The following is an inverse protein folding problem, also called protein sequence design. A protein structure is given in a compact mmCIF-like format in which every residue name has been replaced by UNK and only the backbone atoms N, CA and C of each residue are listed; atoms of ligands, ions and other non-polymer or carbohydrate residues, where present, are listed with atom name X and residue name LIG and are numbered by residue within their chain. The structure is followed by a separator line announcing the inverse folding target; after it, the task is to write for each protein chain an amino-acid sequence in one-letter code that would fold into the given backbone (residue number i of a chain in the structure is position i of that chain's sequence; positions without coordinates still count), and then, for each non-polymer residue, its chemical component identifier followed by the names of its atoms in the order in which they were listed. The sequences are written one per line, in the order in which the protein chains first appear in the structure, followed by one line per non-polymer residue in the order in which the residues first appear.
data_IF_211737518143
#
_entry.id   IF_211737518143
#
_cell.length_a   1.000
_cell.length_b   1.000
_cell.length_c   1.000
_cell.angle_alpha   90.00
_cell.angle_beta   90.00
_cell.angle_gamma   90.00
#
_symmetry.space_group_name_H-M   'P 1'
#
loop_
_entity.id
_entity.type
_entity.pdbx_description
1 polymer ?
#
# COMPACT_ATOMS: atom_id res chain seq x y z
N UNK A 1 -12.09 -2.91 12.40
CA UNK A 1 -11.21 -3.81 11.74
C UNK A 1 -10.58 -4.41 12.26
N UNK A 2 -10.38 -6.04 11.41
CA UNK A 2 -9.85 -7.43 12.01
C UNK A 2 -8.23 -6.59 12.61
N UNK A 3 -7.86 -6.82 13.92
CA UNK A 3 -6.77 -6.63 14.60
C UNK A 3 -6.08 -8.26 14.82
N UNK A 4 -4.82 -8.76 14.54
CA UNK A 4 -3.86 -9.65 14.84
C UNK A 4 -3.66 -9.33 15.97
N UNK A 5 -3.03 -10.03 16.94
CA UNK A 5 -2.22 -9.60 18.02
C UNK A 5 -0.54 -9.72 17.12
N UNK A 6 0.47 -9.05 17.87
CA UNK A 6 1.62 -8.81 17.52
C UNK A 6 2.26 -10.45 17.78
N UNK A 7 2.77 -10.67 17.11
CA UNK A 7 3.20 -12.93 17.22
C UNK A 7 3.84 -13.38 16.27
N UNK A 8 4.79 -13.99 16.16
CA UNK A 8 5.54 -14.65 15.34
C UNK A 8 4.78 -15.52 13.94
N UNK A 9 3.41 -15.74 14.41
CA UNK A 9 2.26 -16.16 13.47
C UNK A 9 1.64 -15.30 13.39
N UNK A 10 1.76 -13.93 12.76
CA UNK A 10 0.82 -13.09 12.07
C UNK A 10 0.73 -12.91 11.05
N UNK A 11 0.02 -12.72 10.08
CA UNK A 11 -0.10 -12.43 8.63
C UNK A 11 -1.16 -11.45 8.38
N UNK A 12 -0.46 -10.84 7.74
CA UNK A 12 -0.82 -9.70 7.30
C UNK A 12 -2.39 -9.63 5.70
N UNK A 13 -2.41 -11.17 5.32
CA UNK A 13 -3.14 -11.02 4.36
C UNK A 13 -4.68 -11.54 5.36
N UNK A 14 -4.62 -12.41 6.84
CA UNK A 14 -5.64 -11.73 7.44
C UNK A 14 -6.26 -11.00 7.77
N UNK A 15 -5.81 -10.15 8.03
CA UNK A 15 -5.87 -8.41 8.96
C UNK A 15 -5.12 -7.89 9.25
N UNK A 16 -5.24 -6.89 10.29
CA UNK A 16 -3.94 -6.02 10.36
C UNK A 16 -3.19 -6.97 11.83
N UNK A 17 -1.74 -6.84 11.33
CA UNK A 17 -0.78 -7.19 12.05
C UNK A 17 -0.34 -6.25 13.33
N UNK A 18 -0.89 -6.57 14.57
CA UNK A 18 -0.75 -5.63 15.32
C UNK A 18 -1.58 -4.41 15.53
N UNK A 19 -1.09 -3.12 16.15
CA UNK A 19 -1.70 -2.14 15.97
C UNK A 19 -1.81 -0.93 14.88
N UNK A 20 -2.69 -0.10 14.42
CA UNK A 20 -2.33 0.56 13.70
C UNK A 20 -1.90 2.09 14.13
N UNK A 21 -1.93 2.26 15.47
CA UNK A 21 -1.71 3.67 16.17
C UNK A 21 0.09 3.09 16.62
N UNK A 22 0.48 1.59 16.68
CA UNK A 22 1.91 1.67 17.47
C UNK A 22 2.79 1.14 16.13
N UNK A 23 3.89 0.99 16.17
CA UNK A 23 4.87 1.06 15.31
C UNK A 23 5.68 -0.15 16.28
N UNK A 24 5.75 -1.05 15.49
CA UNK A 24 6.73 -2.50 15.56
C UNK A 24 7.60 -2.54 14.89
N UNK A 25 9.33 -3.02 15.55
CA UNK A 25 10.50 -3.46 14.65
C UNK A 25 11.04 -4.69 14.73
N UNK A 26 9.56 -5.60 15.30
CA UNK A 26 10.78 -7.22 15.65
C UNK A 26 9.80 -8.51 15.05
N UNK A 27 8.35 -7.89 14.78
CA UNK A 27 7.73 -8.50 13.95
C UNK A 27 7.04 -7.73 12.90
N UNK A 28 6.52 -8.58 11.80
CA UNK A 28 6.16 -8.01 10.40
C UNK A 28 4.43 -7.50 11.21
N UNK A 29 4.38 -6.22 10.60
CA UNK A 29 3.02 -5.14 11.29
C UNK A 29 3.11 -4.38 10.02
N UNK A 30 1.65 -5.17 10.11
CA UNK A 30 0.86 -4.45 8.43
C UNK A 30 -0.61 -4.97 7.97
N UNK A 31 -1.23 -4.70 7.65
CA UNK A 31 -2.62 -4.89 6.36
C UNK A 31 -2.01 -5.21 5.07
N UNK A 32 -2.74 -6.23 4.31
CA UNK A 32 -2.79 -6.80 3.44
C UNK A 32 -4.08 -5.84 2.40
N UNK A 33 -4.08 -5.96 0.89
CA UNK A 33 -5.33 -5.20 0.36
C UNK A 33 -6.38 -6.35 0.92
N UNK A 34 -6.60 -7.53 1.11
CA UNK A 34 -7.67 -8.29 0.71
C UNK A 34 -8.42 -7.81 2.21
N UNK A 35 -8.12 -8.06 3.51
CA UNK A 35 -8.53 -7.67 4.35
C UNK A 35 -8.92 -6.20 4.79
N UNK A 36 -8.32 -5.51 3.63
CA UNK A 36 -8.86 -4.01 3.82
C UNK A 36 -9.62 -3.74 3.23
N UNK A 37 -9.75 -4.44 2.04
CA UNK A 37 -10.78 -4.26 0.98
C UNK A 37 -12.09 -4.10 2.12
N UNK A 38 -12.18 -5.87 2.38
CA UNK A 38 -12.96 -6.46 3.50
C UNK A 38 -13.96 -5.36 4.67
N UNK A 39 -12.57 -5.00 5.23
CA UNK A 39 -13.24 -3.77 6.25
C UNK A 39 -13.41 -2.77 5.50
N UNK A 40 -12.93 -2.40 5.01
CA UNK A 40 -13.75 -1.06 4.18
C UNK A 40 -14.98 -0.64 3.53
N UNK A 41 -15.46 -1.99 2.89
CA UNK A 41 -16.90 -2.39 2.34
C UNK A 41 -17.73 -2.05 3.03
N UNK A 42 -17.74 -2.20 4.97
CA UNK A 42 -18.43 -1.77 5.67
C UNK A 42 -18.87 -0.12 5.71
N UNK A 43 -18.34 0.72 4.92
CA UNK A 43 -17.95 1.99 5.02
C UNK A 43 -18.03 2.74 3.61
N UNK A 44 -17.84 2.34 2.88
CA UNK A 44 -17.76 2.49 1.41
C UNK A 44 -17.41 1.91 0.31
N UNK A 45 -17.23 2.27 -0.89
CA UNK A 45 -16.92 1.34 -2.22
C UNK A 45 -15.52 1.48 -2.14
N UNK A 46 -14.95 0.58 -1.86
CA UNK A 46 -13.55 -0.21 -2.14
C UNK A 46 -13.22 -1.36 -2.95
N UNK A 47 -12.35 -1.25 -3.80
CA UNK A 47 -12.03 -2.92 -4.88
C UNK A 47 -10.78 -2.72 -4.66
N UNK A 48 -10.50 -4.40 -4.36
CA UNK A 48 -9.00 -4.91 -4.60
C UNK A 48 -8.18 -4.58 -5.67
N UNK A 49 -7.53 -4.16 -6.28
CA UNK A 49 -6.94 -3.40 -7.70
C UNK A 49 -5.16 -3.82 -7.77
N UNK A 50 -5.08 -5.03 -6.70
CA UNK A 50 -3.98 -5.89 -6.88
C UNK A 50 -4.04 -6.73 -7.93
N UNK A 51 -2.40 -6.88 -8.94
CA UNK A 51 -1.95 -7.00 -10.14
C UNK A 51 -2.07 -6.10 -11.17
N UNK A 52 -2.94 -5.14 -10.79
CA UNK A 52 -2.93 -4.64 -11.95
C UNK A 52 -2.07 -3.32 -12.18
N UNK A 53 -1.81 -3.18 -13.25
CA UNK A 53 -0.86 -1.96 -13.26
C UNK A 53 -0.96 -0.70 -13.00
N UNK A 54 0.43 0.22 -12.92
CA UNK A 54 0.22 1.59 -12.54
C UNK A 54 -0.55 2.57 -13.36
N UNK A 55 -0.38 1.95 -14.83
CA UNK A 55 -1.45 3.04 -15.85
C UNK A 55 -2.70 2.68 -15.55
N UNK A 56 -3.04 1.36 -15.41
CA UNK A 56 -4.78 1.59 -14.96
C UNK A 56 -5.07 1.84 -13.36
N UNK A 57 -4.20 2.23 -12.33
CA UNK A 57 -4.05 3.23 -11.50
C UNK A 57 -4.51 4.08 -11.73
N UNK A 58 -3.64 4.82 -12.60
CA UNK A 58 -3.60 6.45 -12.80
C UNK A 58 -5.24 6.46 -13.42
N UNK A 59 -5.58 5.28 -14.19
CA UNK A 59 -7.21 5.73 -15.14
C UNK A 59 -8.42 6.00 -13.67
N UNK A 60 -7.83 5.64 -12.54
CA UNK A 60 -9.17 5.92 -11.23
C UNK A 60 -8.86 6.93 -10.59
N UNK A 61 -7.42 7.39 -10.72
CA UNK A 61 -6.80 8.82 -10.30
C UNK A 61 -7.32 10.26 -10.93
N UNK A 62 -7.44 9.41 -12.32
CA UNK A 62 -8.10 10.82 -13.30
C UNK A 62 -9.12 10.88 -12.86
N UNK A 63 -10.29 9.92 -12.60
CA UNK A 63 -11.91 9.66 -12.18
C UNK A 63 -11.44 10.34 -10.59
N UNK A 64 -10.76 10.92 -9.95
CA UNK A 64 -11.20 11.23 -8.93
C UNK A 64 -11.32 10.05 -7.64
N UNK A 65 -10.69 8.49 -8.48
CA UNK A 65 -10.93 8.10 -7.28
C UNK A 65 -8.99 7.45 -6.98
N UNK A 66 -8.70 7.78 -5.21
CA UNK A 66 -7.47 7.36 -4.48
C UNK A 66 -7.65 6.12 -4.63
N UNK A 67 -6.04 6.14 -4.82
CA UNK A 67 -5.71 4.68 -4.54
C UNK A 67 -4.62 4.30 -3.43
N UNK A 68 -4.63 3.40 -2.50
CA UNK A 68 -3.49 2.87 -1.62
C UNK A 68 -2.94 1.96 -2.21
N UNK A 69 -1.77 2.32 -2.29
CA UNK A 69 -0.83 1.68 -2.67
C UNK A 69 0.26 0.90 -1.46
N UNK A 70 0.62 -0.47 -2.11
CA UNK A 70 1.78 -0.58 -1.11
C UNK A 70 3.39 -0.55 -2.12
N UNK A 71 4.03 0.23 -1.02
CA UNK A 71 5.33 0.65 -1.38
C UNK A 71 6.36 0.49 -0.38
N UNK A 72 7.39 1.49 -0.41
CA UNK A 72 8.81 0.78 0.35
C UNK A 72 8.71 2.39 1.13
N UNK A 73 9.41 2.34 1.97
CA UNK A 73 9.76 4.14 3.17
C UNK A 73 10.24 4.56 2.28
N UNK A 74 10.07 5.48 2.06
CA UNK A 74 11.04 6.80 1.48
C UNK A 74 11.23 6.04 0.03
N UNK A 75 10.68 5.32 -0.32
CA UNK A 75 10.83 4.75 -1.76
C UNK A 75 12.20 4.58 -2.34
N UNK A 76 12.58 3.79 -1.36
CA UNK A 76 13.82 2.86 -1.48
C UNK A 76 13.57 1.65 -2.26
N UNK A 77 14.76 1.16 -2.47
CA UNK A 77 14.85 -0.48 -3.04
C UNK A 77 14.36 -0.85 -2.18
N UNK A 78 13.23 -2.13 -2.74
CA UNK A 78 12.01 -3.15 -2.01
C UNK A 78 13.83 -4.10 -0.85
N UNK A 79 13.08 -4.06 0.32
CA UNK A 79 14.03 -5.15 0.87
C UNK A 79 13.45 -6.44 1.32
N UNK A 80 13.53 -7.86 0.97
CA UNK A 80 12.54 -8.23 1.20
C UNK A 80 13.48 -9.70 2.10
N UNK A 81 12.44 -10.31 3.16
CA UNK A 81 12.88 -11.20 4.15
C UNK A 81 11.62 -12.46 3.74
N UNK A 82 12.43 -12.98 4.74
CA UNK A 82 10.93 -14.47 4.73
C UNK A 82 10.37 -14.33 6.69
N UNK A 83 9.30 -14.73 6.01
CA UNK A 83 8.41 -14.67 7.39
C UNK A 83 7.84 -15.58 7.54
N UNK A 84 6.79 -16.20 8.27
CA UNK A 84 6.09 -17.06 8.95
C UNK A 84 5.39 -17.52 7.94
N UNK A 85 4.61 -16.38 7.08
CA UNK A 85 2.92 -16.40 5.85
C UNK A 85 4.18 -16.33 4.78
N UNK A 86 5.51 -16.18 4.33
CA UNK A 86 6.40 -16.35 3.11
C UNK A 86 7.24 -15.33 3.18
N UNK A 87 7.94 -14.56 1.90
CA UNK A 87 8.42 -13.80 1.11
C UNK A 87 7.87 -12.47 1.67
N UNK A 88 8.45 -11.19 1.96
CA UNK A 88 7.60 -10.23 2.14
C UNK A 88 8.43 -9.17 2.24
N UNK A 89 8.50 -8.27 1.91
CA UNK A 89 8.80 -6.23 1.57
C UNK A 89 9.04 -5.99 3.25
N UNK A 90 10.28 -6.18 3.70
CA UNK A 90 10.17 -5.53 5.35
C UNK A 90 10.56 -4.13 5.12
N UNK A 91 10.86 -3.09 4.17
CA UNK A 91 10.51 -1.91 4.61
C UNK A 91 9.34 -1.63 3.99
N UNK A 92 8.34 -2.22 4.25
CA UNK A 92 6.77 -2.16 3.96
C UNK A 92 6.42 -0.64 4.21
N UNK A 93 5.83 -0.12 3.57
CA UNK A 93 5.22 1.23 3.59
C UNK A 93 3.85 1.17 2.22
N UNK A 94 2.51 2.11 3.25
CA UNK A 94 1.58 2.22 2.10
C UNK A 94 1.45 3.59 1.83
N UNK A 95 1.05 4.91 0.86
CA UNK A 95 0.32 5.57 0.60
C UNK A 95 -0.47 5.84 -0.17
N UNK A 96 -1.70 6.98 0.06
CA UNK A 96 -2.56 7.31 -1.12
C UNK A 96 -1.47 7.84 -2.40
N UNK A 97 -1.78 7.21 -3.35
CA UNK A 97 -2.09 7.79 -4.65
C UNK A 97 -3.26 8.79 -5.40
N UNK A 98 -3.24 9.91 -4.94
CA UNK A 98 -3.97 10.82 -5.71
C UNK A 98 -3.85 12.07 -6.44
N UNK A 99 -2.94 11.79 -7.13
CA UNK A 99 -3.04 13.23 -8.42
C UNK A 99 -1.82 12.37 -9.27
N UNK A 100 -1.88 13.29 -10.60
CA UNK A 100 -1.35 12.49 -11.70
C UNK A 100 -1.40 14.06 -12.60
N UNK A 101 0.25 14.24 -13.09
CA UNK A 101 0.37 15.20 -13.98
C UNK A 101 1.27 14.64 -15.06
N UNK A 102 0.30 14.36 -16.07
CA UNK A 102 1.06 13.22 -16.89
C UNK A 102 2.13 13.81 -17.96
N UNK A 103 1.79 15.72 -17.97
CA UNK A 103 3.28 16.02 -19.14
C UNK A 103 4.12 16.10 -18.51
N UNK A 104 4.46 16.08 -16.79
CA UNK A 104 5.71 15.63 -15.89
C UNK A 104 5.81 14.75 -15.46
N UNK A 105 5.26 14.07 -15.77
CA UNK A 105 5.19 12.61 -15.41
C UNK A 105 5.64 12.76 -13.73
N UNK A 106 4.99 12.91 -13.29
CA UNK A 106 4.94 13.09 -11.73
C UNK A 106 3.41 12.25 -10.92
N UNK A 107 3.27 11.90 -9.99
CA UNK A 107 2.55 11.97 -8.91
C UNK A 107 2.60 12.28 -7.85
N UNK A 108 1.30 12.44 -7.65
CA UNK A 108 0.90 12.81 -6.19
C UNK A 108 0.79 12.32 -4.88
N UNK A 109 1.40 12.18 -4.09
CA UNK A 109 1.14 11.02 -3.15
C UNK A 109 0.87 11.59 -2.01
N UNK A 110 -0.31 10.99 -0.94
CA UNK A 110 -0.67 11.65 0.26
C UNK A 110 0.48 10.44 1.32
N UNK A 111 1.26 10.79 2.12
CA UNK A 111 1.96 9.50 2.77
C UNK A 111 1.98 10.04 4.58
N UNK A 112 1.58 9.25 4.90
CA UNK A 112 1.06 9.05 6.62
C UNK A 112 2.10 9.30 7.40
N UNK A 113 3.41 9.06 6.87
CA UNK A 113 4.99 9.75 7.41
C UNK A 113 5.29 11.03 7.20
N UNK A 114 5.40 11.36 5.51
CA UNK A 114 6.24 11.92 5.32
C UNK A 114 5.43 13.51 4.32
N UNK A 115 4.08 13.17 4.34
CA UNK A 115 2.93 14.43 4.35
C UNK A 115 2.81 14.13 3.13
N UNK A 116 2.50 15.35 2.61
CA UNK A 116 2.09 15.35 0.95
C UNK A 116 3.53 15.48 -0.10
N UNK A 117 3.80 15.24 -1.35
CA UNK A 117 4.74 15.34 -2.49
C UNK A 117 4.25 14.99 -2.98
N UNK A 118 4.97 15.38 -4.37
CA UNK A 118 5.36 14.93 -5.93
C UNK A 118 6.79 14.04 -6.08
N UNK A 119 6.18 12.66 -6.55
CA UNK A 119 7.10 12.03 -7.39
C UNK A 119 7.16 11.32 -8.35
N UNK A 120 8.05 10.96 -9.22
CA UNK A 120 8.27 10.45 -10.66
C UNK A 120 7.74 9.42 -10.79
N UNK A 121 7.00 9.28 -11.89
CA UNK A 121 6.54 8.16 -11.92
C UNK A 121 7.15 7.04 -12.45
N UNK A 122 8.46 7.00 -12.27
CA UNK A 122 9.46 5.73 -12.96
C UNK A 122 9.79 5.31 -11.61
N UNK A 123 9.84 6.06 -10.23
CA UNK A 123 10.43 5.87 -9.35
C UNK A 123 9.20 4.94 -8.39
N UNK A 124 7.71 6.02 -8.58
CA UNK A 124 6.81 5.34 -8.17
C UNK A 124 6.91 3.62 -8.57
N UNK A 125 6.80 3.41 -9.75
CA UNK A 125 6.40 2.35 -10.90
C UNK A 125 7.45 1.36 -9.91
N UNK A 126 8.99 1.52 -9.99
CA UNK A 126 9.51 0.37 -9.86
C UNK A 126 9.61 0.01 -8.66
N UNK A 127 8.94 0.85 -7.41
CA UNK A 127 8.61 -0.19 -5.89
C UNK A 127 7.31 -0.55 -5.99
N UNK A 128 6.02 -0.12 -6.80
CA UNK A 128 4.68 -0.55 -6.67
C UNK A 128 5.08 -1.98 -7.25
N UNK A 129 5.55 -1.87 -8.66
CA UNK A 129 5.93 -3.52 -9.30
C UNK A 129 6.47 -4.72 -8.88
N UNK A 130 6.50 -4.09 -7.53
CA UNK A 130 7.35 -5.53 -6.52
C UNK A 130 6.73 -6.12 -6.25
N UNK A 131 5.62 -6.10 -6.29
CA UNK A 131 3.98 -6.58 -5.14
C UNK A 131 2.66 -6.50 -6.14
N UNK A 132 2.66 -5.29 -6.85
CA UNK A 132 1.73 -4.84 -7.23
C UNK A 132 0.22 -4.40 -6.59
N UNK A 133 0.44 -4.41 -5.27
CA UNK A 133 -0.64 -4.34 -3.97
C UNK A 133 -1.52 -2.94 -4.22
N UNK A 134 -2.34 -2.77 -4.41
CA UNK A 134 -3.38 -1.96 -4.51
C UNK A 134 -4.84 -1.95 -4.34
N UNK A 135 -5.62 -0.63 -3.68
CA UNK A 135 -7.00 -0.50 -3.19
C UNK A 135 -7.48 0.42 -3.47
N UNK A 136 -8.62 0.98 -4.54
CA UNK A 136 -9.43 1.59 -5.25
C UNK A 136 -10.23 2.36 -3.85
N UNK A 137 -10.46 3.20 -3.96
CA UNK A 137 -11.70 3.81 -2.99
C UNK A 137 -12.96 4.93 -4.27
N UNK A 138 -14.03 4.47 -4.38
CA UNK A 138 -14.89 4.91 -5.04
C UNK A 138 -16.05 6.20 -4.06
#
# INVERSE_FOLDING_TARGET
MKTIPISSSGNPYDGFVGSPFVENSWTYSAIYPIPLVKWGQAYGDVKDMSGHSLDELLNEVKNNNPIVAWVTIKFQPARWGIWNFGRAVNNNHAVTLDGYDSKKEKLHVSDPISGKYWIDKNTFESVYNERNFAVAIY
#
